data_IF_067824199816
#
_entry.id   IF_067824199816
#
_cell.length_a   1.000
_cell.length_b   1.000
_cell.length_c   1.000
_cell.angle_alpha   90.00
_cell.angle_beta   90.00
_cell.angle_gamma   90.00
#
_symmetry.space_group_name_H-M   'P 1'
#
loop_
_entity.id
_entity.type
_entity.pdbx_description
1 polymer ?
#
# COMPACT_ATOMS: atom_id res chain seq x y z
N UNK A 1 -19.09 14.96 18.90
CA UNK A 1 -19.05 14.04 17.47
C UNK A 1 -18.44 13.04 17.33
N UNK A 2 -19.44 12.23 16.72
CA UNK A 2 -19.16 10.90 16.96
C UNK A 2 -19.35 10.36 15.07
N UNK A 3 -18.83 9.35 14.25
CA UNK A 3 -19.38 9.54 12.86
C UNK A 3 -20.92 9.21 12.97
N UNK A 4 -21.63 8.53 14.05
CA UNK A 4 -22.58 8.76 14.17
C UNK A 4 -23.75 9.39 14.09
N UNK A 5 -23.03 10.41 14.23
CA UNK A 5 -23.95 11.79 14.76
C UNK A 5 -23.57 12.32 12.75
N UNK A 6 -23.20 12.07 11.97
CA UNK A 6 -22.32 12.64 10.92
C UNK A 6 -23.28 11.93 9.94
N UNK A 7 -24.50 11.85 9.88
CA UNK A 7 -25.90 11.90 9.15
C UNK A 7 -25.06 11.44 6.97
N UNK A 8 -24.46 12.43 6.52
CA UNK A 8 -23.71 12.15 5.47
C UNK A 8 -22.45 12.42 4.81
N UNK A 9 -21.65 11.60 5.84
CA UNK A 9 -19.99 12.16 6.14
C UNK A 9 -20.15 10.79 4.94
N UNK A 10 -18.94 11.29 4.01
CA UNK A 10 -18.28 10.47 2.61
C UNK A 10 -17.20 10.99 2.66
N UNK A 11 -16.19 9.97 1.80
CA UNK A 11 -14.71 10.01 1.73
C UNK A 11 -14.59 10.34 0.47
N UNK A 12 -13.91 11.35 -0.23
CA UNK A 12 -13.58 11.44 -1.57
C UNK A 12 -12.26 11.51 -1.87
N UNK A 13 -11.63 10.51 -2.16
CA UNK A 13 -9.87 10.16 -2.47
C UNK A 13 -9.76 10.62 -4.24
N UNK A 14 -9.00 11.72 -3.62
CA UNK A 14 -8.41 11.96 -5.09
C UNK A 14 -7.37 11.26 -5.75
N UNK A 15 -6.48 10.12 -5.17
CA UNK A 15 -5.62 9.56 -5.69
C UNK A 15 -5.21 8.58 -4.70
N UNK A 16 -5.71 7.56 -5.67
CA UNK A 16 -5.96 6.28 -4.64
C UNK A 16 -5.56 5.01 -5.62
N UNK A 17 -5.14 3.89 -5.39
CA UNK A 17 -4.65 2.82 -6.00
C UNK A 17 -3.53 3.08 -7.30
N UNK A 18 -2.60 3.67 -6.79
CA UNK A 18 -1.64 4.16 -8.64
C UNK A 18 -1.44 3.01 -8.75
N UNK A 19 -1.07 2.65 -10.40
CA UNK A 19 -0.30 1.78 -10.53
C UNK A 19 0.90 1.68 -10.64
N UNK A 20 1.62 0.64 -9.96
CA UNK A 20 2.96 0.12 -10.14
C UNK A 20 3.55 1.16 -9.42
N UNK A 21 3.66 1.64 -8.08
CA UNK A 21 4.02 2.45 -7.46
C UNK A 21 5.66 2.70 -7.67
N UNK A 22 6.96 3.21 -6.87
CA UNK A 22 7.93 3.01 -7.58
C UNK A 22 8.19 2.13 -6.00
N UNK A 23 9.91 1.91 -6.32
CA UNK A 23 10.90 1.83 -4.76
C UNK A 23 12.15 3.14 -5.20
N UNK A 24 12.02 3.42 -3.71
CA UNK A 24 13.39 4.60 -3.87
C UNK A 24 14.37 4.22 -3.02
N UNK A 25 15.68 5.23 -3.49
CA UNK A 25 16.76 4.90 -2.96
C UNK A 25 17.48 6.42 -2.51
N UNK A 26 17.93 6.36 -1.33
CA UNK A 26 18.63 7.56 -1.50
C UNK A 26 19.73 8.21 -1.45
N UNK A 27 20.77 8.67 -3.28
CA UNK A 27 21.61 8.76 -3.91
C UNK A 27 22.42 9.89 -3.44
N UNK A 28 21.86 10.45 -2.24
CA UNK A 28 22.44 11.13 -1.73
C UNK A 28 23.82 11.04 -0.93
N UNK A 29 24.53 12.23 -0.15
CA UNK A 29 25.77 11.46 0.28
C UNK A 29 25.64 12.27 1.87
N UNK A 30 24.01 12.96 2.36
CA UNK A 30 23.35 13.27 3.43
C UNK A 30 21.92 11.93 3.64
N UNK A 31 21.46 12.36 5.05
CA UNK A 31 20.37 11.71 5.33
C UNK A 31 18.87 12.62 4.89
N UNK A 32 18.31 11.81 4.44
CA UNK A 32 16.95 12.70 4.41
C UNK A 32 15.48 12.49 5.12
N UNK A 33 14.95 13.21 5.22
CA UNK A 33 13.67 13.29 5.69
C UNK A 33 12.62 12.96 4.65
N UNK A 34 11.57 12.58 5.01
CA UNK A 34 10.77 11.43 3.70
C UNK A 34 10.07 11.20 3.87
N UNK A 35 8.44 11.57 3.31
CA UNK A 35 7.48 10.29 3.28
C UNK A 35 7.86 8.80 3.18
N UNK A 36 8.50 8.44 2.86
CA UNK A 36 8.71 6.74 1.80
C UNK A 36 9.54 6.10 3.33
N UNK A 37 9.95 7.02 4.46
CA UNK A 37 9.93 5.86 5.54
C UNK A 37 9.90 6.46 6.92
N UNK A 38 9.62 5.92 7.87
CA UNK A 38 9.22 6.34 9.41
C UNK A 38 10.41 7.19 10.14
N UNK A 39 11.84 6.50 9.62
CA UNK A 39 13.28 7.49 9.80
C UNK A 39 13.49 8.29 8.74
N UNK A 40 14.40 9.14 8.97
CA UNK A 40 15.17 9.52 8.10
C UNK A 40 16.22 8.38 6.98
N UNK A 41 15.86 8.81 5.87
CA UNK A 41 16.52 7.76 4.72
C UNK A 41 17.98 7.64 4.86
N UNK A 42 18.88 6.64 5.11
CA UNK A 42 20.13 6.55 4.75
C UNK A 42 20.97 6.87 3.61
N UNK A 43 22.03 7.63 3.87
CA UNK A 43 22.48 8.39 2.34
C UNK A 43 23.38 6.79 1.74
N UNK A 44 23.79 7.05 0.41
CA UNK A 44 24.50 6.60 -0.14
C UNK A 44 24.33 5.27 -0.66
N UNK A 45 23.01 4.71 -0.97
CA UNK A 45 22.18 3.67 -1.87
C UNK A 45 21.92 2.73 -0.65
N UNK A 46 22.51 2.94 0.65
CA UNK A 46 22.68 1.73 1.53
C UNK A 46 21.45 1.22 2.50
N UNK A 47 19.97 1.36 1.87
CA UNK A 47 18.46 1.23 2.13
C UNK A 47 17.80 1.12 0.99
N UNK A 48 16.76 0.19 0.75
CA UNK A 48 15.42 0.71 -0.24
C UNK A 48 14.24 0.67 0.53
N UNK A 49 13.54 1.26 0.08
CA UNK A 49 11.99 1.29 0.48
C UNK A 49 11.14 1.20 -0.71
N UNK A 50 9.46 0.34 -0.58
CA UNK A 50 9.23 0.39 -1.71
C UNK A 50 6.98 0.96 -1.67
N UNK A 51 6.35 1.14 -2.37
CA UNK A 51 5.09 1.14 -2.15
C UNK A 51 4.44 0.31 -3.53
N UNK A 52 3.38 -0.23 -3.02
CA UNK A 52 2.63 -1.11 -4.04
C UNK A 52 2.57 -2.45 -3.64
N UNK A 53 1.29 -2.96 -4.11
CA UNK A 53 0.64 -4.71 -3.91
C UNK A 53 1.70 -5.74 -5.30
N UNK A 54 1.90 -4.86 -6.06
CA UNK A 54 2.47 -5.83 -7.25
C UNK A 54 1.15 -6.47 -8.11
N UNK A 55 1.44 -7.55 -8.37
CA UNK A 55 0.35 -7.91 -9.25
C UNK A 55 -1.23 -7.99 -8.81
N UNK A 56 -1.80 -7.74 -7.49
CA UNK A 56 -2.76 -7.38 -6.92
C UNK A 56 -3.25 -5.88 -7.52
N UNK A 57 -2.41 -4.98 -8.00
CA UNK A 57 -2.94 -3.73 -8.33
C UNK A 57 -4.02 -3.63 -9.44
N UNK A 58 -5.47 -3.02 -9.52
CA UNK A 58 -6.41 -3.11 -10.85
C UNK A 58 -5.81 -2.61 -11.79
N UNK A 59 -5.21 -1.79 -11.81
CA UNK A 59 -4.59 -1.04 -13.14
C UNK A 59 -3.54 -1.68 -13.96
N UNK A 60 -3.06 -3.06 -13.07
CA UNK A 60 -1.76 -3.58 -13.69
C UNK A 60 -2.42 -5.31 -14.11
N UNK A 61 -3.60 -5.06 -13.70
CA UNK A 61 -4.67 -6.60 -14.13
C UNK A 61 -5.67 -5.95 -15.28
N UNK A 62 -5.63 -5.03 -15.44
CA UNK A 62 -6.83 -4.89 -16.73
C UNK A 62 -5.76 -2.71 -17.09
N UNK A 63 -4.89 -2.90 -18.17
CA UNK A 63 -4.56 -1.95 -18.21
C UNK A 63 -5.10 -0.90 -19.14
N UNK A 64 -5.88 -1.79 -20.14
CA UNK A 64 -6.41 -0.81 -20.63
C UNK A 64 -7.58 -0.11 -20.49
N UNK A 65 -8.40 -0.63 -19.13
CA UNK A 65 -9.53 -0.17 -18.16
C UNK A 65 -11.06 -0.72 -19.25
N UNK A 66 -10.62 -1.94 -19.69
CA UNK A 66 -11.82 -2.58 -20.66
C UNK A 66 -13.17 -2.65 -19.82
N UNK A 67 -12.62 -3.18 -18.03
CA UNK A 67 -13.48 -3.96 -17.02
C UNK A 67 -14.43 -2.92 -16.16
N UNK A 68 -13.39 -1.83 -16.18
CA UNK A 68 -13.91 -0.76 -15.28
C UNK A 68 -13.39 0.60 -16.06
N UNK A 69 -14.61 1.46 -14.92
CA UNK A 69 -14.59 3.18 -15.86
C UNK A 69 -15.03 3.89 -14.67
N UNK A 70 -15.78 4.85 -14.90
CA UNK A 70 -16.41 5.87 -14.20
C UNK A 70 -17.70 5.01 -13.74
N UNK A 71 -18.16 5.10 -12.63
CA UNK A 71 -19.41 4.43 -12.18
C UNK A 71 -19.62 3.55 -11.27
N UNK A 72 -17.84 2.32 -11.63
CA UNK A 72 -17.79 1.07 -11.24
C UNK A 72 -17.94 0.93 -9.85
N UNK A 73 -18.72 0.17 -9.38
CA UNK A 73 -18.44 0.00 -8.05
C UNK A 73 -17.49 -0.56 -7.17
N UNK A 74 -16.92 0.02 -6.01
CA UNK A 74 -15.43 -0.41 -5.98
C UNK A 74 -15.51 -0.83 -3.99
N UNK A 75 -14.92 -1.12 -3.39
CA UNK A 75 -14.65 -1.04 -1.89
C UNK A 75 -13.63 0.01 -1.79
N UNK A 76 -13.88 1.27 -1.10
CA UNK A 76 -13.26 1.95 -0.24
C UNK A 76 -13.26 2.20 1.27
N UNK A 77 -12.09 1.36 1.39
CA UNK A 77 -11.62 1.28 3.21
C UNK A 77 -12.86 0.23 3.66
N UNK A 78 -13.09 -0.75 2.77
CA UNK A 78 -14.04 -1.77 3.19
C UNK A 78 -15.77 -1.27 2.73
N UNK A 79 -15.97 0.21 2.83
CA UNK A 79 -17.33 0.30 2.59
C UNK A 79 -17.81 0.37 0.97
N UNK A 80 -18.62 -0.09 0.41
CA UNK A 80 -18.99 0.09 -1.00
C UNK A 80 -19.22 1.63 -1.49
N UNK A 81 -18.92 1.70 -2.69
CA UNK A 81 -18.46 3.04 -2.84
C UNK A 81 -18.13 3.17 -4.51
N UNK A 82 -17.88 4.19 -4.96
CA UNK A 82 -18.27 4.13 -6.69
C UNK A 82 -16.37 4.78 -7.29
N UNK A 83 -15.89 4.46 -8.39
CA UNK A 83 -14.96 5.01 -8.88
C UNK A 83 -15.51 6.42 -9.66
N UNK A 84 -15.26 7.39 -9.85
CA UNK A 84 -15.97 9.12 -10.25
C UNK A 84 -14.78 9.36 -10.72
N UNK A 85 -13.96 8.80 -11.24
CA UNK A 85 -13.17 9.71 -12.49
C UNK A 85 -11.53 9.25 -11.98
N UNK A 86 -10.42 9.68 -13.06
CA UNK A 86 -8.88 9.34 -12.94
C UNK A 86 -9.15 10.27 -11.87
N UNK A 87 -7.83 9.63 -10.90
CA UNK A 87 -7.48 10.54 -9.93
C UNK A 87 -6.45 11.89 -10.57
N UNK A 88 -5.99 12.16 -9.34
CA UNK A 88 -4.95 13.82 -9.82
C UNK A 88 -3.42 13.29 -9.68
N UNK A 89 -2.41 14.40 -10.49
CA UNK A 89 -1.19 14.12 -11.09
C UNK A 89 -1.18 12.76 -11.44
N UNK A 90 -1.81 12.67 -12.75
CA UNK A 90 -1.22 11.12 -13.12
C UNK A 90 -1.54 11.26 -15.02
N UNK A 91 -1.44 10.40 -15.42
CA UNK A 91 -0.92 10.29 -16.65
C UNK A 91 -1.15 8.71 -17.21
N UNK A 92 -1.25 8.27 -18.39
CA UNK A 92 -1.82 6.99 -18.96
C UNK A 92 -0.92 6.19 -18.28
N UNK A 93 0.21 6.29 -18.72
CA UNK A 93 1.67 5.64 -18.07
C UNK A 93 1.32 5.49 -16.40
N UNK A 94 1.12 6.21 -15.51
CA UNK A 94 0.50 5.75 -13.93
C UNK A 94 -0.30 6.11 -13.40
N UNK A 95 -1.61 5.72 -14.22
CA UNK A 95 -2.93 5.73 -13.72
C UNK A 95 -3.23 5.53 -12.39
N UNK A 96 -4.48 6.37 -11.79
CA UNK A 96 -5.01 6.12 -10.50
C UNK A 96 -6.56 6.48 -10.59
N UNK A 97 -7.26 6.15 -9.41
CA UNK A 97 -8.63 6.19 -9.09
C UNK A 97 -8.54 7.53 -7.92
N UNK A 98 -10.20 8.06 -8.48
CA UNK A 98 -10.62 9.07 -7.91
C UNK A 98 -11.77 8.16 -7.62
N UNK A 99 -12.11 8.36 -6.09
CA UNK A 99 -13.52 7.49 -5.10
C UNK A 99 -14.23 8.35 -4.65
N UNK A 100 -15.45 7.92 -4.52
CA UNK A 100 -16.02 8.36 -3.44
C UNK A 100 -17.19 7.05 -2.26
N UNK A 101 -16.99 7.55 -1.23
CA UNK A 101 -17.61 6.18 -0.49
C UNK A 101 -18.69 6.97 0.92
N UNK A 102 -19.36 6.09 1.66
CA UNK A 102 -20.00 6.91 2.32
C UNK A 102 -19.10 5.78 3.53
N UNK A 103 -19.01 7.39 4.68
CA UNK A 103 -18.01 6.79 5.84
C UNK A 103 -18.66 5.45 6.60
N UNK A 104 -19.88 5.66 7.03
CA UNK A 104 -20.44 5.19 8.26
C UNK A 104 -19.88 3.57 7.78
N UNK A 105 -19.80 2.98 7.15
CA UNK A 105 -19.56 1.45 6.43
C UNK A 105 -18.21 0.97 6.29
N UNK A 106 -17.17 2.50 6.61
CA UNK A 106 -16.06 1.86 6.53
C UNK A 106 -15.46 1.19 7.71
N UNK A 107 -14.32 0.23 7.41
CA UNK A 107 -13.65 -0.34 8.64
C UNK A 107 -12.46 0.26 8.76
N UNK A 108 -12.42 0.46 10.06
CA UNK A 108 -11.37 1.41 10.30
C UNK A 108 -9.76 0.45 9.89
N UNK A 109 -9.74 -0.56 9.88
CA UNK A 109 -8.30 -1.46 10.07
C UNK A 109 -8.00 -1.24 8.22
N UNK A 110 -8.72 -0.40 7.04
CA UNK A 110 -8.01 -0.17 6.00
C UNK A 110 -8.33 1.10 5.65
N UNK A 111 -8.07 1.72 6.69
CA UNK A 111 -7.77 3.61 6.65
C UNK A 111 -6.73 3.63 8.02
N UNK A 112 -6.33 5.19 7.82
CA UNK A 112 -5.90 6.05 8.79
C UNK A 112 -4.49 6.94 8.65
N UNK A 113 -3.65 6.97 9.35
CA UNK A 113 -2.21 7.86 8.60
C UNK A 113 -1.23 6.69 9.05
N UNK A 114 0.12 7.26 8.51
CA UNK A 114 1.00 6.33 8.45
C UNK A 114 2.11 7.38 8.62
N UNK A 115 2.66 7.67 9.84
CA UNK A 115 3.67 8.89 10.28
C UNK A 115 5.28 8.18 9.90
N UNK A 116 5.28 8.82 8.64
CA UNK A 116 6.86 9.33 8.41
C UNK A 116 7.85 10.30 8.94
N UNK A 117 9.04 10.19 8.49
CA UNK A 117 9.89 11.51 9.35
C UNK A 117 9.70 12.30 8.57
N UNK A 118 9.23 12.45 7.21
CA UNK A 118 8.36 14.01 7.11
C UNK A 118 7.07 14.42 7.21
N UNK A 119 6.51 13.59 7.81
CA UNK A 119 4.86 14.09 8.27
C UNK A 119 3.95 12.67 8.08
N UNK A 120 2.89 13.08 8.37
CA UNK A 120 1.39 11.92 7.69
C UNK A 120 1.09 11.88 6.34
N UNK A 121 1.18 10.89 6.31
CA UNK A 121 0.42 9.92 4.99
C UNK A 121 -0.63 9.08 5.04
N UNK A 122 -1.70 9.05 4.27
CA UNK A 122 -2.64 8.74 4.56
C UNK A 122 -2.99 7.65 3.92
N UNK A 123 -3.49 6.48 4.95
CA UNK A 123 -3.90 4.94 4.31
C UNK A 123 -5.36 4.76 4.00
N UNK A 124 -5.30 4.40 2.97
CA UNK A 124 -6.71 4.17 1.89
C UNK A 124 -6.47 3.05 1.09
N UNK A 125 -7.99 1.70 1.47
CA UNK A 125 -7.69 0.96 0.92
C UNK A 125 -8.99 0.49 -0.44
N UNK A 126 -8.20 -0.16 -1.69
CA UNK A 126 -9.35 -0.12 -2.20
C UNK A 126 -9.15 -1.80 -3.07
N UNK A 127 -10.60 -2.39 -3.11
CA UNK A 127 -11.01 -3.40 -4.03
C UNK A 127 -11.63 -3.14 -4.95
N UNK A 128 -10.71 -3.58 -6.26
CA UNK A 128 -12.17 -3.34 -7.56
C UNK A 128 -12.35 -4.99 -8.03
N UNK A 129 -13.64 -5.06 -8.11
CA UNK A 129 -13.76 -6.59 -9.50
C UNK A 129 -13.11 -6.22 -10.46
N UNK A 130 -12.45 -7.10 -10.91
CA UNK A 130 -12.05 -7.22 -12.90
C UNK A 130 -12.97 -8.37 -13.45
N UNK A 131 -13.89 -8.07 -13.81
CA UNK A 131 -14.64 -9.21 -14.71
C UNK A 131 -13.99 -9.28 -15.75
N UNK A 132 -13.88 -11.04 -16.02
CA UNK A 132 -13.29 -11.15 -17.17
C UNK A 132 -13.95 -11.81 -18.28
N UNK A 133 -14.33 -10.16 -19.45
CA UNK A 133 -14.88 -10.06 -20.33
C UNK A 133 -14.50 -10.80 -21.66
N UNK A 134 -13.28 -10.92 -21.70
CA UNK A 134 -12.38 -11.76 -22.90
C UNK A 134 -11.03 -12.22 -22.46
N UNK A 135 -10.39 -12.85 -23.81
CA UNK A 135 -8.97 -13.19 -22.93
C UNK A 135 -7.72 -12.18 -22.72
N UNK A 136 -7.95 -11.05 -23.10
CA UNK A 136 -7.13 -10.24 -22.96
C UNK A 136 -7.25 -9.88 -21.23
N UNK A 137 -7.87 -9.81 -20.84
CA UNK A 137 -8.43 -9.38 -19.35
C UNK A 137 -8.07 -10.58 -18.67
N UNK A 138 -8.12 -11.86 -19.08
CA UNK A 138 -7.97 -13.34 -18.64
C UNK A 138 -6.05 -12.94 -18.22
N UNK A 139 -5.45 -12.98 -19.98
CA UNK A 139 -3.83 -12.76 -19.76
C UNK A 139 -3.22 -12.17 -18.87
N UNK A 140 -3.91 -10.59 -18.40
CA UNK A 140 -3.27 -9.75 -18.06
C UNK A 140 -3.75 -10.24 -16.24
N UNK A 141 -4.32 -10.69 -15.83
CA UNK A 141 -4.93 -11.18 -14.53
C UNK A 141 -3.56 -12.09 -14.00
N UNK A 142 -3.35 -13.20 -14.82
CA UNK A 142 -2.74 -14.54 -14.75
C UNK A 142 -1.14 -14.33 -14.45
N UNK A 143 -0.67 -12.81 -14.32
CA UNK A 143 0.55 -12.34 -14.57
C UNK A 143 0.72 -12.14 -12.91
N UNK A 144 2.13 -12.88 -12.44
CA UNK A 144 2.67 -12.87 -11.26
C UNK A 144 3.40 -11.35 -10.69
N UNK A 145 3.99 -11.70 -9.68
CA UNK A 145 5.12 -10.48 -9.12
C UNK A 145 6.24 -9.79 -10.40
N UNK A 146 6.50 -11.46 -10.84
CA UNK A 146 7.76 -11.28 -11.63
C UNK A 146 7.86 -10.62 -13.10
N UNK A 147 6.37 -10.47 -13.47
CA UNK A 147 6.19 -9.90 -14.65
C UNK A 147 5.68 -8.41 -14.32
N UNK A 148 5.67 -7.55 -13.23
CA UNK A 148 5.41 -6.49 -13.15
C UNK A 148 6.73 -5.83 -12.18
N UNK A 149 6.78 -4.74 -13.03
CA UNK A 149 8.46 -3.87 -13.30
C UNK A 149 7.57 -2.66 -11.28
N UNK A 150 8.89 -2.89 -10.96
CA UNK A 150 9.31 -1.38 -10.01
C UNK A 150 10.20 -0.87 -10.24
N UNK A 151 10.17 0.30 -10.76
CA UNK A 151 10.96 1.59 -11.04
C UNK A 151 11.81 1.71 -9.61
N UNK A 152 13.05 2.11 -9.82
CA UNK A 152 13.79 2.60 -8.41
C UNK A 152 14.05 3.68 -8.96
N UNK A 153 13.66 4.76 -8.40
CA UNK A 153 14.28 5.92 -8.37
C UNK A 153 14.89 6.54 -7.18
N UNK A 154 15.56 7.73 -7.48
CA UNK A 154 16.17 8.64 -6.87
C UNK A 154 15.46 9.07 -5.82
N UNK A 155 15.46 9.39 -4.66
CA UNK A 155 14.47 10.20 -3.41
C UNK A 155 14.45 11.41 -4.01
N UNK A 156 15.70 11.82 -3.76
CA UNK A 156 15.99 13.42 -4.54
C UNK A 156 15.65 13.78 -5.95
N UNK A 157 15.15 14.67 -6.56
CA UNK A 157 14.76 14.77 -7.75
C UNK A 157 13.72 13.75 -8.79
N UNK A 158 13.30 12.25 -8.09
CA UNK A 158 12.62 11.42 -8.50
C UNK A 158 13.28 10.58 -10.38
N UNK A 159 14.57 10.95 -10.46
CA UNK A 159 14.87 10.51 -11.25
C UNK A 159 15.54 8.88 -11.41
N UNK A 160 15.19 8.13 -12.30
CA UNK A 160 15.12 6.75 -12.31
C UNK A 160 16.57 6.45 -12.55
N UNK A 161 16.80 5.41 -11.68
CA UNK A 161 18.11 4.95 -11.52
C UNK A 161 18.59 3.20 -11.94
N UNK A 162 17.28 2.73 -11.66
CA UNK A 162 17.13 1.11 -11.82
C UNK A 162 15.83 0.29 -11.99
N UNK A 163 15.78 -0.72 -12.32
CA UNK A 163 14.42 -1.62 -12.49
C UNK A 163 14.55 -2.69 -12.07
N UNK A 164 13.41 -3.01 -11.12
CA UNK A 164 13.64 -4.55 -10.11
C UNK A 164 12.13 -5.10 -10.64
N UNK A 165 11.92 -6.29 -10.66
CA UNK A 165 10.23 -6.47 -10.48
C UNK A 165 9.32 -6.38 -9.06
N UNK A 166 8.03 -7.10 -8.72
CA UNK A 166 7.59 -7.02 -7.92
C UNK A 166 8.60 -8.41 -7.07
N UNK A 167 8.42 -9.46 -7.62
CA UNK A 167 9.09 -10.57 -7.03
C UNK A 167 10.11 -10.21 -6.72
N UNK A 168 11.34 -9.29 -6.27
CA UNK A 168 12.09 -9.53 -6.01
C UNK A 168 11.84 -8.71 -4.51
N UNK A 169 11.19 -8.43 -4.27
CA UNK A 169 10.71 -7.65 -2.75
C UNK A 169 9.24 -7.84 -1.89
N UNK A 170 8.02 -8.94 -2.62
CA UNK A 170 7.22 -9.92 -2.47
C UNK A 170 7.35 -11.27 -2.79
N UNK A 171 6.89 -11.94 -1.38
CA UNK A 171 6.95 -13.40 -1.56
C UNK A 171 5.43 -13.76 -0.30
N UNK A 172 5.10 -14.92 -0.03
CA UNK A 172 4.75 -14.68 1.15
C UNK A 172 5.37 -14.15 2.31
N UNK A 173 5.95 -13.18 2.30
CA UNK A 173 6.48 -12.59 3.56
C UNK A 173 5.56 -11.34 3.90
N UNK A 174 4.50 -10.87 3.72
CA UNK A 174 3.62 -10.02 3.78
C UNK A 174 2.92 -9.81 5.37
N UNK A 175 2.94 -10.93 6.72
CA UNK A 175 2.55 -11.00 7.41
C UNK A 175 3.25 -11.03 8.89
N UNK A 176 3.63 -9.59 9.72
CA UNK A 176 4.25 -9.35 10.69
C UNK A 176 4.29 -10.35 11.73
N UNK A 177 5.32 -11.03 12.70
CA UNK A 177 5.36 -11.94 13.46
C UNK A 177 5.90 -11.22 14.89
N UNK A 178 5.57 -11.21 16.05
CA UNK A 178 5.85 -10.83 17.30
C UNK A 178 5.93 -11.71 18.55
N UNK A 179 7.10 -11.73 18.82
CA UNK A 179 7.43 -12.72 20.08
C UNK A 179 7.90 -12.28 21.48
N UNK A 180 6.59 -12.34 22.19
CA UNK A 180 6.37 -11.71 23.32
C UNK A 180 7.54 -11.79 24.34
N UNK A 181 8.10 -13.12 23.97
CA UNK A 181 9.15 -13.62 25.35
C UNK A 181 10.66 -12.95 25.10
N UNK A 182 10.83 -12.65 23.69
CA UNK A 182 11.88 -11.78 23.42
C UNK A 182 11.77 -10.42 23.71
N UNK A 183 10.87 -9.81 23.82
CA UNK A 183 10.14 -8.32 24.15
C UNK A 183 10.87 -8.17 25.66
N UNK A 184 11.87 -6.95 26.07
CA UNK A 184 12.05 -6.43 27.52
C UNK A 184 11.48 -5.05 27.41
N UNK A 185 11.53 -4.68 28.81
CA UNK A 185 11.22 -3.42 29.20
C UNK A 185 12.65 -2.48 29.16
N UNK A 186 12.47 -2.45 28.55
CA UNK A 186 13.34 -1.49 27.82
C UNK A 186 13.23 0.12 28.43
N UNK A 187 13.80 0.72 29.04
CA UNK A 187 13.57 2.18 29.03
C UNK A 187 13.57 3.41 27.88
N UNK A 188 13.89 3.16 27.03
CA UNK A 188 13.70 3.66 25.77
C UNK A 188 13.22 2.54 24.16
N UNK A 189 12.12 2.45 24.12
CA UNK A 189 11.63 1.63 22.84
C UNK A 189 11.51 2.32 21.90
N UNK A 190 12.53 2.30 20.98
CA UNK A 190 12.44 2.73 19.22
C UNK A 190 11.22 2.22 18.66
N UNK A 191 10.81 0.57 18.67
CA UNK A 191 9.59 0.32 18.35
C UNK A 191 8.20 0.43 18.03
N UNK A 192 8.18 1.07 19.58
CA UNK A 192 7.14 1.59 20.18
C UNK A 192 7.05 3.28 19.72
N UNK A 193 8.35 4.19 19.53
CA UNK A 193 8.33 5.66 19.26
C UNK A 193 8.16 5.41 17.56
N UNK A 194 8.25 4.35 16.79
CA UNK A 194 9.02 4.36 15.65
C UNK A 194 7.40 3.76 14.61
N UNK A 195 6.85 3.17 15.32
CA UNK A 195 5.87 2.21 15.51
C UNK A 195 4.76 3.37 14.07
N UNK A 196 4.95 3.46 12.58
CA UNK A 196 3.98 4.48 12.05
C UNK A 196 2.68 4.49 12.21
N UNK A 197 1.22 3.84 12.63
CA UNK A 197 0.10 3.36 12.62
C UNK A 197 0.20 3.03 14.33
N UNK A 198 0.74 3.16 15.20
CA UNK A 198 0.87 2.82 16.75
C UNK A 198 0.18 1.18 17.20
N UNK A 199 0.68 0.78 16.39
CA UNK A 199 -0.39 -0.48 16.78
C UNK A 199 0.25 -1.64 17.82
N UNK A 200 0.85 -0.93 18.70
CA UNK A 200 1.44 -2.23 19.68
C UNK A 200 0.57 -1.99 20.63
N UNK A 201 -0.05 -2.98 21.33
CA UNK A 201 -1.00 -3.07 22.98
C UNK A 201 0.51 -3.29 23.73
N UNK A 202 0.60 -2.42 24.84
CA UNK A 202 1.46 -2.46 25.90
C UNK A 202 0.92 -2.66 27.10
N UNK A 203 1.58 -3.64 28.15
CA UNK A 203 0.80 -3.81 29.55
C UNK A 203 2.43 -4.36 30.22
N UNK A 204 2.33 -3.48 31.16
CA UNK A 204 3.80 -2.91 32.28
C UNK A 204 5.14 -3.09 31.55
N UNK A 205 4.79 -2.00 30.98
CA UNK A 205 6.36 -1.53 30.34
C UNK A 205 6.47 -2.17 28.85
N UNK A 206 6.38 -3.70 28.38
CA UNK A 206 6.27 -4.42 27.60
C UNK A 206 5.34 -4.25 26.36
N UNK A 207 6.02 -4.20 24.57
CA UNK A 207 4.55 -4.56 24.20
C UNK A 207 3.86 -6.14 24.49
N UNK A 208 3.25 -6.42 24.56
CA UNK A 208 2.28 -7.48 25.18
C UNK A 208 1.30 -8.51 23.66
N UNK A 209 1.49 -7.24 22.85
CA UNK A 209 0.64 -8.03 21.37
C UNK A 209 0.49 -6.79 20.30
N UNK A 210 0.38 -7.20 18.97
CA UNK A 210 0.30 -6.71 18.19
C UNK A 210 -1.07 -6.14 17.60
N UNK A 211 -1.72 -5.03 17.26
CA UNK A 211 -3.15 -4.26 17.02
C UNK A 211 -3.03 -4.88 15.91
N UNK A 212 -3.28 -5.71 15.02
CA UNK A 212 -3.87 -6.47 13.21
C UNK A 212 -4.82 -5.32 13.14
N UNK A 213 -5.74 -4.62 13.42
CA UNK A 213 -6.60 -3.63 13.26
C UNK A 213 -5.37 -2.16 12.81
N UNK A 214 -4.35 -2.21 13.13
CA UNK A 214 -3.60 -1.00 13.10
C UNK A 214 -2.66 -0.96 11.94
N UNK A 215 -1.92 -2.22 12.31
CA UNK A 215 -0.41 -2.84 11.52
C UNK A 215 -0.72 -2.54 10.29
N UNK A 216 0.61 -2.24 9.75
CA UNK A 216 0.60 -1.69 8.57
C UNK A 216 1.77 -3.38 7.67
N UNK A 217 2.08 -3.77 8.58
CA UNK A 217 3.10 -5.05 8.11
C UNK A 217 4.16 -4.13 7.48
N UNK A 218 4.23 -2.78 7.56
CA UNK A 218 5.53 -2.09 7.01
C UNK A 218 7.10 -2.40 7.46
N UNK A 219 7.24 -3.29 8.25
CA UNK A 219 8.59 -3.89 8.88
C UNK A 219 9.52 -2.79 9.53
N UNK A 220 9.17 -1.25 10.01
CA UNK A 220 9.96 -0.96 10.28
C UNK A 220 10.75 -1.35 12.49
N UNK A 221 9.91 -2.23 12.48
CA UNK A 221 9.70 -2.61 14.15
C UNK A 221 11.11 -4.05 14.09
N UNK A 222 10.81 -4.73 12.73
CA UNK A 222 12.23 -5.68 12.42
C UNK A 222 13.34 -4.65 12.29
N UNK A 223 13.56 -3.95 11.90
CA UNK A 223 14.49 -2.67 11.85
C UNK A 223 15.21 -2.28 13.62
N UNK A 224 14.04 -2.11 14.10
CA UNK A 224 14.57 -1.45 15.19
C UNK A 224 14.47 -2.54 16.61
N UNK A 225 14.17 -3.93 16.31
CA UNK A 225 14.16 -4.95 17.47
C UNK A 225 13.93 -5.81 16.62
N UNK A 226 15.22 -6.20 15.93
CA UNK A 226 14.70 -7.53 15.44
C UNK A 226 14.59 -9.11 15.93
N UNK A 227 14.97 -8.83 17.73
CA UNK A 227 14.93 -9.78 18.46
C UNK A 227 13.53 -10.78 18.36
N UNK A 228 12.54 -9.62 19.15
CA UNK A 228 11.09 -9.52 18.94
C UNK A 228 10.38 -9.72 17.94
N UNK A 229 10.61 -8.81 16.78
CA UNK A 229 9.74 -8.77 15.45
C UNK A 229 10.28 -9.62 14.26
N UNK A 230 9.45 -10.42 13.75
CA UNK A 230 10.45 -11.20 12.46
C UNK A 230 9.01 -11.12 10.96
N UNK A 231 9.73 -10.71 10.04
CA UNK A 231 9.17 -10.35 8.64
C UNK A 231 10.11 -10.26 7.81
N UNK A 232 10.00 -11.00 6.64
CA UNK A 232 11.26 -11.18 5.63
C UNK A 232 11.17 -10.01 4.82
N UNK A 233 11.99 -9.04 5.22
CA UNK A 233 11.80 -7.39 4.42
C UNK A 233 12.63 -8.13 2.45
N UNK A 234 13.31 -9.19 2.36
CA UNK A 234 14.15 -9.39 1.22
C UNK A 234 14.94 -7.93 1.54
N UNK A 235 16.14 -8.60 0.16
CA UNK A 235 17.28 -7.61 -0.32
C UNK A 235 17.30 -7.53 -1.67
N UNK A 236 17.78 -6.18 -2.38
CA UNK A 236 18.22 -6.44 -3.80
C UNK A 236 19.60 -6.42 -3.66
N UNK A 237 19.97 -6.86 -4.96
CA UNK A 237 21.18 -6.60 -5.91
C UNK A 237 21.52 -5.14 -6.32
N UNK A 238 21.85 -4.39 -6.42
CA UNK A 238 21.89 -3.40 -6.79
C UNK A 238 23.07 -2.76 -7.15
N UNK A 239 23.99 -2.22 -8.40
CA UNK A 239 25.05 -1.71 -8.35
C UNK A 239 26.10 -2.94 -7.81
N UNK A 240 26.00 -3.92 -7.75
CA UNK A 240 27.39 -4.71 -7.00
C UNK A 240 27.06 -4.88 -5.71
N UNK A 241 25.79 -4.12 -5.12
CA UNK A 241 25.48 -4.20 -3.51
C UNK A 241 24.74 -4.96 -2.87
N UNK A 242 24.78 -5.58 -2.05
CA UNK A 242 23.20 -5.91 -1.42
C UNK A 242 22.50 -5.17 -0.57
N UNK A 243 21.23 -4.17 -1.16
CA UNK A 243 20.59 -3.54 -0.92
C UNK A 243 19.39 -4.29 0.02
N UNK A 244 19.25 -3.70 1.67
CA UNK A 244 18.15 -4.31 2.45
C UNK A 244 17.11 -3.27 2.48
N UNK A 245 15.84 -3.85 2.21
CA UNK A 245 14.10 -3.53 2.01
C UNK A 245 14.26 -3.30 3.92
N UNK A 246 14.26 -1.92 3.89
CA UNK A 246 14.29 -1.19 5.70
C UNK A 246 12.78 -0.85 5.84
N UNK A 247 11.63 -0.49 4.85
CA UNK A 247 10.22 -0.80 5.26
C UNK A 247 9.44 -0.84 3.87
N UNK A 248 7.81 -1.49 4.26
CA UNK A 248 7.13 -1.33 2.83
C UNK A 248 5.96 -0.27 3.16
N UNK A 249 5.61 0.86 1.85
CA UNK A 249 4.10 1.67 1.98
C UNK A 249 3.41 1.20 1.68
N UNK A 250 2.98 0.04 1.77
CA UNK A 250 1.80 -1.45 1.54
C UNK A 250 1.57 -1.81 2.08
N UNK A 251 0.43 -2.36 2.26
CA UNK A 251 0.02 -3.43 3.74
C UNK A 251 -0.63 -4.33 2.23
N UNK A 252 0.57 -5.56 1.75
CA UNK A 252 -0.32 -6.50 0.63
C UNK A 252 -0.75 -7.67 1.40
N UNK A 253 -0.75 -7.72 2.88
CA UNK A 253 -1.91 -8.53 3.88
C UNK A 253 -3.22 -7.85 3.88
N UNK A 254 -3.61 -6.80 4.08
CA UNK A 254 -4.45 -5.79 4.19
C UNK A 254 -5.46 -5.86 2.92
N UNK A 255 -4.77 -6.23 1.58
CA UNK A 255 -4.62 -6.13 0.16
C UNK A 255 -5.86 -7.33 -0.23
N UNK A 256 -4.84 -8.20 0.41
CA UNK A 256 -4.97 -9.85 0.13
C UNK A 256 -6.87 -9.58 0.89
N UNK A 257 -7.06 -9.46 2.17
CA UNK A 257 -8.00 -9.30 2.85
C UNK A 257 -9.30 -8.87 2.13
N UNK A 258 -8.85 -7.33 2.23
CA UNK A 258 -10.07 -6.75 1.42
C UNK A 258 -10.40 -7.08 0.01
N UNK A 259 -9.51 -7.62 -0.76
CA UNK A 259 -10.03 -8.62 -2.07
C UNK A 259 -10.59 -9.71 -1.60
N UNK A 260 -10.49 -10.66 -0.63
CA UNK A 260 -11.25 -11.72 -0.50
C UNK A 260 -12.70 -11.33 0.16
N UNK A 261 -12.71 -10.21 1.14
CA UNK A 261 -14.05 -9.48 1.59
C UNK A 261 -14.58 -9.28 0.65
N UNK A 262 -14.54 -8.68 -0.59
CA UNK A 262 -15.32 -8.41 -2.02
C UNK A 262 -15.62 -9.72 -2.67
N UNK A 263 -14.71 -10.55 -2.94
CA UNK A 263 -14.98 -11.90 -3.38
C UNK A 263 -16.38 -12.46 -2.64
N UNK A 264 -16.20 -12.32 -1.02
CA UNK A 264 -17.42 -12.67 -0.62
C UNK A 264 -18.44 -12.18 -0.68
N UNK A 265 -18.65 -11.10 -0.44
CA UNK A 265 -19.76 -9.95 -0.90
C UNK A 265 -20.65 -10.10 -2.49
N UNK A 266 -19.50 -10.24 -3.49
CA UNK A 266 -20.13 -10.65 -4.91
C UNK A 266 -20.49 -12.65 -4.78
N UNK A 267 -19.92 -13.08 -4.20
CA UNK A 267 -20.30 -14.43 -4.20
C UNK A 267 -21.89 -14.98 -3.67
N UNK A 268 -21.97 -13.96 -2.46
CA UNK A 268 -23.43 -13.36 -1.86
C UNK A 268 -24.51 -12.83 -2.11
N UNK A 269 -23.92 -11.91 -3.60
CA UNK A 269 -25.26 -11.15 -3.55
C UNK A 269 -25.28 -9.82 -3.24
N UNK A 270 -24.49 -9.66 -2.30
CA UNK A 270 -24.33 -8.84 -1.57
C UNK A 270 -23.39 -7.17 -2.19
N UNK A 271 -22.65 -7.68 -3.07
CA UNK A 271 -21.93 -6.79 -3.95
C UNK A 271 -22.35 -6.92 -5.51
N UNK A 272 -23.23 -6.26 -6.09
CA UNK A 272 -23.02 -6.12 -7.21
C UNK A 272 -22.46 -5.65 -8.45
N UNK A 273 -21.96 -6.31 -10.03
CA UNK A 273 -21.17 -5.44 -10.73
C UNK A 273 -21.88 -5.05 -11.47
N UNK A 274 -21.41 -4.02 -11.69
CA UNK A 274 -22.11 -3.42 -12.93
C UNK A 274 -21.24 -2.52 -14.43
N UNK A 275 -21.50 -2.52 -15.17
CA UNK A 275 -21.04 -2.47 -16.25
C UNK A 275 -20.43 -0.57 -16.07
N UNK A 276 -19.29 -0.33 -16.34
CA UNK A 276 -19.22 1.49 -16.12
C UNK A 276 -20.26 2.61 -16.92
N UNK A 277 -19.80 3.40 -16.81
CA UNK A 277 -21.34 4.52 -17.08
C UNK A 277 -20.47 5.77 -17.81
N UNK A 278 -18.83 5.09 -18.08
CA UNK A 278 -18.15 6.22 -18.96
C UNK A 278 -16.48 5.51 -18.43
N UNK A 279 -16.01 5.75 -19.41
CA UNK A 279 -14.41 5.69 -19.60
C UNK A 279 -13.26 6.51 -18.28
N UNK A 280 -12.53 5.72 -17.99
CA UNK A 280 -11.28 6.78 -17.57
C UNK A 280 -10.20 7.43 -18.68
N UNK A 281 -10.47 8.78 -18.66
CA UNK A 281 -9.01 9.58 -19.94
C UNK A 281 -8.57 9.92 -18.55
N UNK A 282 -7.01 9.85 -19.24
CA UNK A 282 -5.45 9.87 -18.56
C UNK A 282 -5.26 10.83 -19.10
N UNK A 283 -4.27 11.87 -18.98
CA UNK A 283 -3.44 12.60 -20.11
C UNK A 283 -2.42 11.87 -20.69
N UNK A 284 -1.63 12.10 -21.72
CA UNK A 284 -0.66 11.40 -22.35
C UNK A 284 0.76 11.86 -21.18
N UNK A 285 0.70 12.44 -20.70
CA UNK A 285 1.59 12.83 -20.30
C UNK A 285 1.40 14.24 -18.97
N UNK A 286 2.11 14.22 -17.90
CA UNK A 286 1.89 15.16 -16.75
C UNK A 286 2.86 16.54 -17.92
N UNK A 287 1.83 17.52 -17.56
CA UNK A 287 2.32 18.90 -17.78
C UNK A 287 3.06 19.61 -16.94
#
# INVERSE_FOLDING_TARGET
MTLEEMQYAKLVGTRQAIKNYNAMLNCESYKVDTIFSCLPFEANKTELTFSGCGALNPFQNDPKFQSFGVGSPLLVNGSTGYLIGPGTRNYIAKPNMMTIAPMIQMKPEYMGAFKTSYGLEPICSIALPIPILNEEIFDNIIKSDKDVNLTILSLVGREKVGEITYADVWDNNFFMKFDSKACQDCEECKAIDYCPTNAFIIKDGVISAINRSRCFNCGTCVRLCPDAFKLDLKSIEFEGSEIPIVLRQSDRFGAIKLAEELKQMILKGEFLLKKPTGTLDFAESIK
#
